data_IF_118172380318
#
_entry.id   IF_118172380318
#
_cell.length_a   1.000
_cell.length_b   1.000
_cell.length_c   1.000
_cell.angle_alpha   90.00
_cell.angle_beta   90.00
_cell.angle_gamma   90.00
#
_symmetry.space_group_name_H-M   'P 1'
#
loop_
_entity.id
_entity.type
_entity.pdbx_description
1 polymer ?
#
# COMPACT_ATOMS: atom_id res chain seq x y z
N UNK A 1 28.08 -43.17 16.13
CA UNK A 1 27.85 -41.87 16.29
C UNK A 1 26.61 -41.11 16.09
N UNK A 2 25.41 -41.11 16.92
CA UNK A 2 24.01 -40.92 16.98
C UNK A 2 24.14 -39.29 15.84
N UNK A 3 22.91 -39.57 14.55
CA UNK A 3 22.69 -38.35 14.28
C UNK A 3 22.49 -37.08 14.91
N UNK A 4 23.30 -36.40 15.11
CA UNK A 4 22.13 -35.25 16.21
C UNK A 4 21.15 -34.18 15.17
N UNK A 5 20.30 -34.42 14.68
CA UNK A 5 19.64 -34.04 14.05
C UNK A 5 18.75 -32.97 14.86
N UNK A 6 19.27 -31.76 15.01
CA UNK A 6 19.01 -30.61 15.78
C UNK A 6 17.57 -30.72 15.85
N UNK A 7 16.71 -30.75 16.85
CA UNK A 7 14.91 -30.18 16.65
C UNK A 7 15.08 -29.13 16.14
N UNK A 8 14.53 -28.87 14.97
CA UNK A 8 14.27 -27.61 14.81
C UNK A 8 12.91 -27.40 15.17
N UNK A 9 12.84 -27.24 16.18
CA UNK A 9 11.39 -26.42 17.02
C UNK A 9 10.42 -26.16 16.09
N UNK A 10 9.42 -26.79 15.90
CA UNK A 10 8.16 -26.14 14.91
C UNK A 10 8.08 -24.92 15.90
N UNK A 11 8.77 -24.15 15.57
CA UNK A 11 8.36 -22.71 16.31
C UNK A 11 6.91 -22.54 15.23
N UNK A 12 6.03 -22.27 16.23
CA UNK A 12 4.68 -21.53 16.34
C UNK A 12 4.73 -20.55 15.61
N UNK A 13 4.54 -20.71 14.22
CA UNK A 13 4.33 -19.98 13.18
C UNK A 13 3.50 -18.42 13.81
N UNK A 14 4.26 -17.17 13.61
CA UNK A 14 3.68 -16.17 14.80
C UNK A 14 2.21 -15.95 14.01
N UNK A 15 1.58 -15.50 15.02
CA UNK A 15 0.20 -15.29 14.45
C UNK A 15 -0.02 -14.28 13.08
N UNK A 16 -0.79 -14.93 12.33
CA UNK A 16 -1.10 -14.02 10.84
C UNK A 16 -1.66 -12.66 11.18
N UNK A 17 -0.42 -11.88 11.13
CA UNK A 17 -0.79 -10.32 11.17
C UNK A 17 -2.13 -10.00 10.17
N UNK A 18 -3.42 -9.70 10.92
CA UNK A 18 -4.87 -9.26 10.04
C UNK A 18 -4.37 -8.21 9.25
N UNK A 19 -4.50 -8.98 8.10
CA UNK A 19 -4.48 -8.52 6.76
C UNK A 19 -4.81 -6.56 6.63
N UNK A 20 -5.68 -5.87 7.86
CA UNK A 20 -6.22 -4.29 7.73
C UNK A 20 -5.04 -4.09 8.75
N UNK A 21 -3.84 -4.50 9.21
CA UNK A 21 -2.61 -3.88 9.68
C UNK A 21 -1.45 -3.67 8.24
N UNK A 22 -1.27 -4.26 7.79
CA UNK A 22 -0.84 -4.52 6.52
C UNK A 22 -1.20 -3.84 5.16
N UNK A 23 -2.82 -3.21 4.53
CA UNK A 23 -3.35 -2.52 4.00
C UNK A 23 -2.85 -1.09 4.11
N UNK A 24 -2.38 -0.67 3.68
CA UNK A 24 -2.49 0.74 3.63
C UNK A 24 -3.70 1.71 3.20
N UNK A 25 -4.25 1.56 2.55
CA UNK A 25 -5.88 2.01 1.93
C UNK A 25 -6.60 2.76 3.11
N UNK A 26 -6.89 1.64 4.57
CA UNK A 26 -7.68 2.85 5.55
C UNK A 26 -7.01 3.83 5.97
N UNK A 27 -5.65 3.98 6.13
CA UNK A 27 -4.82 5.15 6.29
C UNK A 27 -5.06 6.17 5.49
N UNK A 28 -5.06 6.01 4.27
CA UNK A 28 -5.08 6.88 2.78
C UNK A 28 -6.76 7.52 2.92
N UNK A 29 -7.47 6.70 3.29
CA UNK A 29 -8.88 7.25 3.22
C UNK A 29 -9.22 7.87 4.51
N UNK A 30 -8.78 7.30 5.51
CA UNK A 30 -9.06 8.18 6.72
C UNK A 30 -8.57 9.59 6.88
N UNK A 31 -6.70 9.78 6.52
CA UNK A 31 -6.67 11.13 6.27
C UNK A 31 -7.48 12.06 4.83
N UNK A 32 -7.90 11.60 3.61
CA UNK A 32 -8.38 12.00 2.91
C UNK A 32 -9.71 12.59 3.25
N UNK A 33 -10.59 11.98 4.05
CA UNK A 33 -11.81 12.14 4.46
C UNK A 33 -11.46 13.76 5.88
N UNK A 34 -10.21 13.11 6.39
CA UNK A 34 -10.05 14.14 7.79
C UNK A 34 -10.11 15.43 7.07
N UNK A 35 -8.91 15.21 6.17
CA UNK A 35 -8.52 16.78 5.48
C UNK A 35 -10.31 17.70 5.02
N UNK A 36 -10.76 16.66 3.69
CA UNK A 36 -12.05 16.96 3.74
C UNK A 36 -13.18 17.30 4.03
N UNK A 37 -12.96 17.14 5.48
CA UNK A 37 -14.02 17.59 6.60
C UNK A 37 -12.92 18.85 7.49
N UNK A 38 -12.07 18.89 7.34
CA UNK A 38 -11.75 19.92 8.28
C UNK A 38 -11.60 21.33 7.03
N UNK A 39 -11.32 21.02 5.70
CA UNK A 39 -11.88 21.93 4.59
C UNK A 39 -13.36 22.76 4.46
N UNK A 40 -13.73 21.85 4.58
CA UNK A 40 -15.30 22.15 4.55
C UNK A 40 -15.87 22.86 6.27
N UNK A 41 -15.21 22.56 7.09
CA UNK A 41 -15.17 23.07 8.56
C UNK A 41 -14.88 24.46 8.31
N UNK A 42 -13.54 25.09 7.47
CA UNK A 42 -12.95 26.31 7.65
C UNK A 42 -13.73 27.01 6.89
N UNK A 43 -14.48 26.84 5.88
CA UNK A 43 -15.57 27.43 4.59
C UNK A 43 -17.26 27.87 5.93
N UNK A 44 -17.53 26.61 6.42
CA UNK A 44 -18.62 26.76 6.92
C UNK A 44 -18.61 27.61 8.31
N UNK A 45 -17.45 27.36 9.70
CA UNK A 45 -16.87 28.24 10.89
C UNK A 45 -16.25 29.39 11.01
N UNK A 46 -16.93 30.89 10.75
CA UNK A 46 -16.50 31.70 11.32
C UNK A 46 -15.17 31.46 12.17
N UNK A 47 -14.99 31.19 13.08
CA UNK A 47 -14.07 30.54 13.49
C UNK A 47 -12.79 29.82 13.25
N UNK A 48 -12.98 29.23 12.36
CA UNK A 48 -12.04 28.41 11.23
C UNK A 48 -11.50 29.08 10.27
N UNK A 49 -12.17 30.18 9.62
CA UNK A 49 -11.54 30.53 8.56
C UNK A 49 -9.91 30.93 8.00
N UNK A 50 -10.03 31.05 9.05
CA UNK A 50 -7.76 30.99 9.26
C UNK A 50 -7.60 30.13 8.63
N UNK A 51 -7.89 28.67 8.71
CA UNK A 51 -7.52 27.31 8.85
C UNK A 51 -7.93 27.03 7.41
N UNK A 52 -8.15 28.16 6.10
CA UNK A 52 -8.74 27.96 4.76
C UNK A 52 -7.26 27.37 4.34
N UNK A 53 -5.86 28.21 4.21
CA UNK A 53 -4.63 27.87 3.59
C UNK A 53 -4.21 26.51 3.91
N UNK A 54 -4.41 26.23 5.42
CA UNK A 54 -3.84 24.99 5.52
C UNK A 54 -4.89 23.94 5.15
N UNK A 55 -5.91 23.82 5.38
CA UNK A 55 -6.35 22.75 5.15
C UNK A 55 -6.88 22.32 3.50
N UNK A 56 -6.48 23.75 2.57
CA UNK A 56 -6.51 23.40 0.88
C UNK A 56 -4.97 22.97 0.99
N UNK A 57 -3.72 23.04 1.38
CA UNK A 57 -2.60 22.21 1.00
C UNK A 57 -2.64 21.23 1.74
N UNK A 58 -3.42 20.73 2.55
CA UNK A 58 -3.17 19.24 3.32
C UNK A 58 -4.50 18.65 1.95
N UNK A 59 -5.28 18.93 1.90
CA UNK A 59 -5.92 18.75 0.78
C UNK A 59 -4.81 18.40 -0.36
N UNK A 60 -4.76 19.31 -0.90
CA UNK A 60 -3.03 19.35 -2.06
C UNK A 60 -2.07 18.05 -2.23
N UNK A 61 -2.09 18.00 -1.17
CA UNK A 61 -0.61 16.99 -0.62
C UNK A 61 -1.53 15.40 -0.66
N UNK A 62 -2.73 15.78 0.32
CA UNK A 62 -3.24 13.92 0.11
C UNK A 62 -4.01 14.00 -1.34
N UNK A 63 -3.92 14.68 -2.65
CA UNK A 63 -4.06 14.29 -4.02
C UNK A 63 -2.99 13.87 -4.42
N UNK A 64 -1.75 14.62 -4.30
CA UNK A 64 -0.83 14.21 -4.71
C UNK A 64 -0.22 13.06 -4.07
N UNK A 65 -0.05 12.52 -2.75
CA UNK A 65 -0.13 11.31 -2.32
C UNK A 65 -1.24 10.24 -2.77
N UNK A 66 -2.33 10.45 -2.95
CA UNK A 66 -3.17 9.53 -3.36
C UNK A 66 -2.95 8.96 -5.20
N UNK A 67 -2.68 10.15 -5.68
CA UNK A 67 -2.01 10.07 -7.10
C UNK A 67 -1.00 9.27 -7.29
N UNK A 68 -0.07 9.37 -6.63
CA UNK A 68 1.23 8.40 -6.48
C UNK A 68 1.04 7.40 -6.19
N UNK A 69 0.90 6.84 -5.23
CA UNK A 69 -0.28 5.34 -4.89
C UNK A 69 -0.13 4.88 -5.22
N UNK A 70 -2.05 5.35 -6.67
CA UNK A 70 -1.92 4.61 -7.64
C UNK A 70 -1.33 4.58 -8.79
N UNK A 71 -0.54 5.52 -9.02
CA UNK A 71 0.39 5.34 -9.73
C UNK A 71 1.58 3.62 -9.53
N UNK A 72 2.20 4.25 -8.20
CA UNK A 72 2.83 2.63 -7.76
C UNK A 72 2.42 1.35 -8.40
N UNK A 73 0.85 1.27 -7.28
CA UNK A 73 0.20 0.02 -7.53
C UNK A 73 -0.26 -0.44 -9.00
N UNK A 74 -0.28 0.89 -10.01
CA UNK A 74 -0.56 0.52 -11.58
C UNK A 74 1.08 -0.03 -12.03
N UNK A 75 1.52 0.49 -11.79
CA UNK A 75 2.84 -0.12 -12.13
C UNK A 75 3.78 -1.28 -11.24
N UNK A 76 3.32 -1.30 -10.48
CA UNK A 76 3.59 -3.05 -9.90
C UNK A 76 2.53 -3.74 -10.53
N UNK A 77 1.15 -4.22 -10.66
CA UNK A 77 0.43 -4.56 -11.18
C UNK A 77 1.10 -5.15 -12.70
N UNK A 78 2.16 -3.93 -13.44
CA UNK A 78 2.36 -4.05 -15.26
C UNK A 78 3.33 -4.73 -14.90
N UNK A 79 4.81 -4.70 -13.65
CA UNK A 79 6.01 -5.42 -13.25
C UNK A 79 5.64 -6.92 -13.73
N UNK A 80 4.44 -7.32 -12.97
CA UNK A 80 3.93 -8.89 -12.98
C UNK A 80 4.06 -9.78 -13.99
N UNK A 81 3.29 -8.66 -15.18
CA UNK A 81 3.38 -9.02 -16.97
C UNK A 81 4.68 -8.97 -17.72
N UNK A 82 5.73 -8.43 -17.03
CA UNK A 82 6.86 -7.87 -17.92
C UNK A 82 7.88 -9.34 -18.11
N UNK A 83 7.62 -9.89 -17.07
CA UNK A 83 9.12 -10.60 -16.60
C UNK A 83 8.81 -12.43 -17.28
N UNK A 84 7.87 -12.46 -18.12
CA UNK A 84 7.35 -13.81 -18.67
C UNK A 84 7.91 -13.77 -20.21
N UNK A 85 8.48 -13.16 -20.83
CA UNK A 85 9.32 -12.94 -21.98
C UNK A 85 10.26 -14.19 -22.71
N UNK A 86 10.69 -14.54 -21.07
CA UNK A 86 11.88 -15.61 -21.39
C UNK A 86 11.52 -17.11 -20.90
N UNK A 87 10.42 -17.36 -20.77
CA UNK A 87 10.25 -19.05 -20.93
C UNK A 87 10.02 -19.67 -22.31
N UNK A 88 10.49 -19.72 -23.66
CA UNK A 88 9.88 -20.58 -24.43
C UNK A 88 10.24 -21.47 -23.64
N UNK A 89 9.58 -22.61 -24.15
CA UNK A 89 9.56 -24.35 -23.85
C UNK A 89 10.53 -24.90 -24.91
N UNK A 90 11.80 -25.08 -24.54
CA UNK A 90 12.62 -25.49 -25.22
C UNK A 90 12.33 -26.87 -25.66
N UNK A 91 12.05 -27.22 -26.79
CA UNK A 91 10.82 -28.61 -27.07
C UNK A 91 12.08 -28.98 -27.65
N UNK A 92 13.27 -29.75 -26.73
CA UNK A 92 14.08 -30.71 -27.25
C UNK A 92 13.08 -32.34 -27.69
N UNK A 93 12.99 -32.41 -29.18
CA UNK A 93 12.47 -33.04 -29.62
C UNK A 93 13.63 -33.90 -30.45
N UNK A 94 14.36 -34.65 -29.90
CA UNK A 94 15.55 -36.13 -30.42
C UNK A 94 14.57 -36.21 -31.57
N UNK A 95 15.40 -37.27 -32.38
CA UNK A 95 15.67 -37.93 -32.91
C UNK A 95 16.30 -37.69 -34.43
#
# INVERSE_FOLDING_TARGET
MPDHQPDYQTGTLPPELPAALLDPRPVIVAGAVLWLLAALASFTIPALQSWRPVTMAGLAVGVVGVSIFIWQRAAARRGAKGAQTGLEPTKHREK
#
